data_IF_844632837960
#
_entry.id   IF_844632837960
#
_cell.length_a   1.000
_cell.length_b   1.000
_cell.length_c   1.000
_cell.angle_alpha   90.00
_cell.angle_beta   90.00
_cell.angle_gamma   90.00
#
_symmetry.space_group_name_H-M   'P 1'
#
loop_
_entity.id
_entity.type
_entity.pdbx_description
1 polymer ?
#
# COMPACT_ATOMS: atom_id res chain seq x y z
N UNK A 1 15.49 15.20 47.32
CA UNK A 1 15.45 16.32 46.02
C UNK A 1 16.59 16.17 45.52
N UNK A 2 17.16 16.12 44.20
CA UNK A 2 18.11 15.73 44.12
C UNK A 2 18.97 16.96 43.51
N UNK A 3 19.65 17.76 44.07
CA UNK A 3 20.03 19.24 43.90
C UNK A 3 21.11 19.38 42.85
N UNK A 4 20.43 18.75 41.86
CA UNK A 4 21.28 19.09 40.95
C UNK A 4 21.69 20.32 40.10
N UNK A 5 23.34 20.75 39.77
CA UNK A 5 24.13 21.72 39.37
C UNK A 5 23.04 22.69 38.21
N UNK A 6 23.10 23.68 38.12
CA UNK A 6 22.37 24.24 36.83
C UNK A 6 23.64 23.30 35.57
N UNK A 7 24.75 23.00 35.65
CA UNK A 7 25.23 22.88 34.49
C UNK A 7 24.26 21.20 34.04
N UNK A 8 24.44 20.40 34.99
CA UNK A 8 23.81 18.96 35.05
C UNK A 8 22.16 19.14 34.54
N UNK A 9 21.84 20.28 35.02
CA UNK A 9 20.13 20.22 34.59
C UNK A 9 19.89 20.71 32.92
N UNK A 10 20.73 21.22 32.61
CA UNK A 10 21.23 21.78 30.99
C UNK A 10 21.47 20.52 30.47
N UNK A 11 22.43 19.92 30.89
CA UNK A 11 23.04 18.53 30.06
C UNK A 11 21.72 17.21 30.20
N UNK A 12 21.37 17.22 31.01
CA UNK A 12 20.07 16.42 30.75
C UNK A 12 18.83 16.56 30.07
N UNK A 13 18.25 17.90 30.06
CA UNK A 13 17.57 18.29 29.52
C UNK A 13 18.14 18.16 27.68
N UNK A 14 19.20 18.48 27.63
CA UNK A 14 19.45 18.37 25.93
C UNK A 14 19.65 17.09 25.58
N UNK A 15 20.22 16.31 26.47
CA UNK A 15 20.15 14.81 26.24
C UNK A 15 18.49 13.83 26.07
N UNK A 16 17.40 14.63 26.29
CA UNK A 16 16.22 14.15 26.34
C UNK A 16 15.26 14.73 25.24
N UNK A 17 16.00 15.85 24.80
CA UNK A 17 15.43 16.57 23.74
C UNK A 17 16.10 15.59 22.45
N UNK A 18 17.56 15.11 22.80
CA UNK A 18 17.90 14.75 22.06
C UNK A 18 17.08 12.84 21.19
N UNK A 19 16.89 12.25 22.57
CA UNK A 19 16.34 11.20 22.34
C UNK A 19 15.00 11.48 21.69
N UNK A 20 14.05 12.21 22.38
CA UNK A 20 12.49 12.22 21.39
C UNK A 20 12.85 12.25 20.03
N UNK A 21 13.71 13.76 19.36
CA UNK A 21 14.15 13.70 18.45
C UNK A 21 14.49 12.28 17.21
N UNK A 22 15.55 11.25 17.99
CA UNK A 22 15.28 10.00 17.14
C UNK A 22 14.14 9.31 17.55
N UNK A 23 13.78 9.19 18.85
CA UNK A 23 12.38 8.69 18.90
C UNK A 23 11.36 8.41 17.55
N UNK A 24 11.29 9.98 17.72
CA UNK A 24 10.56 10.67 16.28
C UNK A 24 10.68 10.09 15.24
N UNK A 25 12.57 10.73 14.44
CA UNK A 25 13.05 9.58 13.64
C UNK A 25 12.73 8.05 13.35
N UNK A 26 12.53 7.32 14.39
CA UNK A 26 12.56 5.90 14.32
C UNK A 26 11.09 5.65 13.31
N UNK A 27 10.18 6.36 14.74
CA UNK A 27 8.96 6.46 14.44
C UNK A 27 8.20 6.06 12.71
N UNK A 28 8.63 7.54 12.38
CA UNK A 28 8.46 8.01 11.20
C UNK A 28 8.91 7.07 10.09
N UNK A 29 10.13 6.72 10.77
CA UNK A 29 10.55 5.40 9.34
C UNK A 29 10.08 3.83 9.47
N UNK A 30 9.41 3.35 10.51
CA UNK A 30 8.91 2.36 10.96
C UNK A 30 7.44 2.24 10.09
N UNK A 31 6.39 3.57 10.62
CA UNK A 31 5.47 3.80 9.92
C UNK A 31 5.35 4.05 8.17
N UNK A 32 6.64 4.04 7.46
CA UNK A 32 6.85 4.53 5.97
C UNK A 32 6.94 2.94 5.54
N UNK A 33 7.60 2.21 5.94
CA UNK A 33 7.57 0.91 6.13
C UNK A 33 6.53 -0.02 6.26
N UNK A 34 5.53 0.18 7.60
CA UNK A 34 4.56 -0.47 7.43
C UNK A 34 3.53 -0.25 6.47
N UNK A 35 3.42 1.21 5.59
CA UNK A 35 2.74 1.65 4.64
C UNK A 35 3.18 0.94 3.62
N UNK A 36 4.39 0.91 2.96
CA UNK A 36 4.58 -0.08 1.78
C UNK A 36 3.89 -1.48 2.00
N UNK A 37 4.73 -2.29 3.14
CA UNK A 37 3.35 -3.54 3.47
C UNK A 37 1.89 -3.84 2.76
N UNK A 38 1.22 -2.58 3.84
CA UNK A 38 0.08 -2.59 3.64
C UNK A 38 -0.38 -2.32 2.70
N UNK A 39 0.14 -1.20 1.30
CA UNK A 39 -0.32 -0.92 0.08
C UNK A 39 -0.04 -2.62 -0.70
N UNK A 40 1.53 -3.39 -0.68
CA UNK A 40 1.17 -4.15 -1.50
C UNK A 40 0.45 -5.58 -0.71
N UNK A 41 0.04 -5.52 0.50
CA UNK A 41 -0.65 -6.30 0.83
C UNK A 41 -2.73 -6.13 0.28
N UNK A 42 -2.85 -4.52 0.25
CA UNK A 42 -4.07 -4.24 -0.39
C UNK A 42 -4.00 -4.37 -2.03
N UNK A 43 -2.80 -4.14 -2.58
CA UNK A 43 -2.73 -4.32 -4.25
C UNK A 43 -3.21 -5.93 -4.25
N UNK A 44 -2.58 -6.84 -3.47
CA UNK A 44 -3.00 -8.28 -3.63
C UNK A 44 -3.97 -8.72 -3.54
N UNK A 45 -4.65 -8.19 -2.59
CA UNK A 45 -6.44 -8.63 -1.92
C UNK A 45 -7.12 -8.39 -3.41
N UNK A 46 -7.13 -6.94 -4.15
CA UNK A 46 -7.48 -6.68 -5.03
C UNK A 46 -6.88 -7.68 -6.53
N UNK A 47 -5.93 -8.12 -6.56
CA UNK A 47 -5.38 -8.84 -7.51
C UNK A 47 -6.75 -9.80 -7.45
N UNK A 48 -6.37 -10.76 -6.30
CA UNK A 48 -6.89 -12.20 -5.53
C UNK A 48 -8.45 -11.65 -6.25
N UNK A 49 -9.31 -10.83 -5.91
CA UNK A 49 -10.46 -10.80 -5.91
C UNK A 49 -11.20 -10.52 -7.36
N UNK A 50 -9.74 -9.65 -8.32
CA UNK A 50 -9.84 -10.23 -10.18
C UNK A 50 -10.15 -11.23 -10.32
N UNK A 51 -8.50 -12.39 -9.91
CA UNK A 51 -9.01 -13.82 -10.17
C UNK A 51 -10.10 -14.61 -9.82
N UNK A 52 -10.70 -14.24 -8.91
CA UNK A 52 -11.97 -15.13 -8.37
C UNK A 52 -13.06 -14.80 -9.25
N UNK A 53 -13.13 -13.47 -9.92
CA UNK A 53 -13.82 -13.07 -11.03
C UNK A 53 -13.54 -13.36 -12.53
N UNK A 54 -12.31 -13.75 -12.94
CA UNK A 54 -11.85 -14.35 -13.87
C UNK A 54 -12.49 -16.14 -13.30
N UNK A 55 -11.90 -16.78 -12.70
CA UNK A 55 -12.46 -17.84 -12.39
C UNK A 55 -14.05 -18.49 -12.56
N UNK A 56 -14.73 -17.49 -12.81
CA UNK A 56 -16.67 -17.47 -12.71
C UNK A 56 -16.52 -16.99 -14.10
N UNK A 57 -16.49 -15.95 -14.37
CA UNK A 57 -17.33 -15.58 -15.50
C UNK A 57 -16.05 -15.64 -16.78
N UNK A 58 -14.51 -15.99 -16.72
CA UNK A 58 -13.64 -16.30 -17.70
C UNK A 58 -13.52 -15.08 -18.16
N UNK A 59 -13.24 -13.68 -17.53
CA UNK A 59 -13.03 -12.76 -17.77
C UNK A 59 -12.56 -11.51 -16.56
N UNK A 60 -11.92 -10.56 -16.91
CA UNK A 60 -11.99 -9.34 -16.14
C UNK A 60 -12.77 -8.09 -16.48
N UNK A 61 -13.18 -7.63 -15.31
CA UNK A 61 -14.20 -6.31 -15.51
C UNK A 61 -13.39 -5.53 -16.30
N UNK A 62 -13.80 -4.65 -17.34
CA UNK A 62 -13.08 -4.16 -18.59
C UNK A 62 -13.01 -2.57 -17.71
N UNK A 63 -11.89 -1.97 -17.55
CA UNK A 63 -11.27 -0.51 -17.18
C UNK A 63 -9.92 -0.37 -17.94
N UNK A 64 -10.37 0.83 -18.87
CA UNK A 64 -9.31 1.47 -19.59
C UNK A 64 -8.27 2.15 -18.25
N UNK A 65 -8.64 3.14 -17.15
CA UNK A 65 -8.04 3.28 -16.29
C UNK A 65 -8.65 3.22 -15.18
N UNK A 66 -8.17 3.01 -14.00
CA UNK A 66 -9.34 3.49 -12.59
C UNK A 66 -8.35 3.46 -11.19
N UNK A 67 -8.47 4.72 -10.68
CA UNK A 67 -7.69 4.64 -9.44
C UNK A 67 -8.37 4.07 -8.61
N UNK A 68 -7.82 3.39 -7.71
CA UNK A 68 -7.75 2.78 -6.23
C UNK A 68 -8.92 3.21 -5.66
N UNK A 69 -8.62 4.75 -5.67
CA UNK A 69 -10.25 5.24 -4.59
C UNK A 69 -11.59 5.55 -5.08
N UNK A 70 -11.48 4.86 -6.58
CA UNK A 70 -12.62 5.19 -7.34
C UNK A 70 -13.03 2.71 -7.16
N UNK A 71 -12.11 2.21 -7.10
CA UNK A 71 -12.62 1.24 -6.92
C UNK A 71 -13.25 0.88 -5.56
N UNK A 72 -14.81 0.53 -5.20
CA UNK A 72 -15.64 0.56 -4.25
C UNK A 72 -15.76 -0.92 -3.97
N UNK A 73 -16.18 -1.38 -5.07
CA UNK A 73 -16.87 -2.80 -5.02
C UNK A 73 -16.64 -3.75 -6.76
N UNK A 74 -16.27 -5.16 -6.58
CA UNK A 74 -16.54 -5.62 -7.54
C UNK A 74 -17.39 -6.97 -6.86
N UNK A 75 -18.62 -6.72 -8.08
CA UNK A 75 -19.49 -7.99 -7.64
C UNK A 75 -19.43 -8.79 -8.94
N UNK A 76 -20.59 -9.75 -9.33
CA UNK A 76 -20.99 -10.51 -10.32
C UNK A 76 -21.53 -9.27 -11.74
N UNK A 77 -22.00 -8.45 -11.12
CA UNK A 77 -22.46 -7.44 -12.10
C UNK A 77 -20.80 -6.31 -12.77
N UNK A 78 -19.90 -6.77 -12.52
CA UNK A 78 -18.69 -5.84 -12.79
C UNK A 78 -18.30 -4.80 -11.57
N UNK A 79 -17.31 -4.17 -12.28
CA UNK A 79 -16.23 -3.21 -11.40
C UNK A 79 -17.62 -2.13 -10.66
N UNK A 80 -17.65 -1.59 -9.40
CA UNK A 80 -18.50 -0.48 -8.93
C UNK A 80 -20.31 -0.75 -9.32
N UNK A 81 -20.64 -2.02 -9.58
CA UNK A 81 -21.79 -2.46 -9.97
C UNK A 81 -22.09 -3.07 -8.77
N UNK A 82 -23.63 -2.95 -8.12
CA UNK A 82 -24.36 -3.94 -7.11
C UNK A 82 -24.70 -5.09 -7.83
N UNK A 83 -24.53 -6.05 -6.42
CA UNK A 83 -24.77 -7.38 -7.15
C UNK A 83 -24.62 -8.71 -6.03
N UNK A 84 -25.37 -9.70 -6.14
CA UNK A 84 -25.49 -11.20 -5.47
C UNK A 84 -24.24 -11.76 -4.64
N UNK A 85 -23.05 -12.03 -5.56
CA UNK A 85 -21.56 -11.94 -5.59
C UNK A 85 -20.58 -11.02 -5.15
N UNK A 86 -19.70 -10.98 -3.66
CA UNK A 86 -18.97 -10.04 -4.01
C UNK A 86 -17.55 -10.31 -3.45
N UNK A 87 -16.66 -10.07 -4.96
CA UNK A 87 -15.55 -10.61 -4.78
C UNK A 87 -14.22 -9.42 -4.25
N UNK A 88 -14.84 -8.34 -3.70
CA UNK A 88 -14.34 -7.13 -3.19
C UNK A 88 -15.04 -6.36 -2.78
N UNK A 89 -14.90 -5.92 -1.87
CA UNK A 89 -15.91 -4.72 -0.49
C UNK A 89 -15.17 -3.74 -0.14
N UNK A 90 -15.46 -2.54 -1.00
CA UNK A 90 -14.39 -1.36 -0.34
C UNK A 90 -14.91 -0.62 0.50
N UNK A 91 -16.47 -0.84 1.18
CA UNK A 91 -17.03 0.62 2.03
C UNK A 91 -16.53 1.12 3.03
N UNK A 92 -15.54 0.22 3.68
CA UNK A 92 -14.52 1.36 4.72
C UNK A 92 -13.19 1.21 4.19
N UNK A 93 -12.96 0.81 3.07
CA UNK A 93 -11.79 0.45 2.62
C UNK A 93 -11.06 1.61 1.93
N UNK A 94 -9.75 2.21 2.29
CA UNK A 94 -9.07 3.62 2.27
C UNK A 94 -7.77 2.67 1.92
N UNK A 95 -6.87 3.21 0.84
CA UNK A 95 -6.16 2.60 0.09
C UNK A 95 -4.58 3.36 1.13
N UNK A 96 -3.98 3.07 1.35
CA UNK A 96 -2.57 3.70 2.48
C UNK A 96 -2.22 4.65 0.89
N UNK A 97 -1.90 4.13 -0.27
CA UNK A 97 -1.84 5.43 -1.18
C UNK A 97 -1.97 5.30 -2.18
N UNK A 98 -1.93 5.99 -3.76
CA UNK A 98 -2.81 5.83 -4.36
C UNK A 98 -2.12 4.55 -4.99
N UNK A 99 -3.12 3.16 -6.16
CA UNK A 99 -3.09 3.18 -7.11
C UNK A 99 -4.00 3.28 -8.28
N UNK A 100 -3.33 2.81 -9.56
CA UNK A 100 -3.90 2.58 -11.00
C UNK A 100 -4.31 1.24 -11.24
N UNK A 101 -5.19 0.75 -11.54
CA UNK A 101 -6.37 -0.50 -12.26
C UNK A 101 -6.28 0.14 -13.50
N UNK A 102 -6.07 -1.11 -14.42
CA UNK A 102 -5.93 -1.14 -15.92
C UNK A 102 -6.60 -2.78 -16.41
N UNK A 103 -7.72 -3.26 -17.10
CA UNK A 103 -8.13 -4.28 -17.32
C UNK A 103 -8.88 -4.08 -18.45
N UNK A 104 -7.87 -5.20 -19.83
CA UNK A 104 -8.82 -4.91 -20.71
C UNK A 104 -9.65 -6.23 -21.10
N UNK A 105 -10.51 -7.01 -20.26
CA UNK A 105 -11.38 -8.23 -19.76
C UNK A 105 -10.73 -9.47 -20.02
N UNK A 106 -9.19 -9.75 -20.71
CA UNK A 106 -8.14 -10.88 -20.30
C UNK A 106 -6.57 -10.61 -19.68
N UNK A 107 -5.91 -9.45 -19.17
CA UNK A 107 -5.50 -9.40 -18.54
C UNK A 107 -5.58 -7.96 -17.63
N UNK A 108 -4.90 -8.03 -16.14
CA UNK A 108 -5.09 -6.41 -15.77
C UNK A 108 -3.65 -6.59 -15.32
N UNK A 109 -3.56 -4.67 -15.07
CA UNK A 109 -2.31 -4.64 -14.09
C UNK A 109 -2.62 -3.38 -13.43
N UNK A 110 -2.48 -3.78 -12.14
CA UNK A 110 -2.08 -2.89 -10.85
C UNK A 110 -0.75 -1.83 -10.76
N UNK A 111 -0.61 -0.74 -10.78
CA UNK A 111 0.41 0.25 -11.04
C UNK A 111 0.51 1.03 -9.67
N UNK A 112 1.85 1.14 -8.83
CA UNK A 112 1.39 1.52 -7.38
C UNK A 112 2.77 2.25 -7.27
N UNK A 113 2.95 2.69 -6.01
CA UNK A 113 4.62 2.98 -5.56
C UNK A 113 4.98 2.78 -3.92
N UNK A 114 5.93 2.45 -4.09
CA UNK A 114 6.52 2.22 -2.62
C UNK A 114 7.93 3.46 -2.30
N UNK A 115 7.88 3.73 -1.16
CA UNK A 115 8.60 4.77 -0.79
C UNK A 115 10.20 4.29 0.12
N UNK A 116 10.31 3.16 -0.03
CA UNK A 116 11.50 2.38 1.05
C UNK A 116 11.99 1.75 0.11
N UNK A 117 13.48 0.98 0.98
CA UNK A 117 14.50 0.24 -0.26
C UNK A 117 13.63 -1.45 0.42
N UNK A 118 13.82 -1.97 -0.53
CA UNK A 118 12.94 -3.79 -0.08
C UNK A 118 13.83 -4.45 -0.75
N UNK A 119 14.78 -5.09 -0.15
CA UNK A 119 15.83 -5.98 -0.89
C UNK A 119 15.26 -7.29 -1.69
N UNK A 120 13.95 -7.55 -1.15
CA UNK A 120 13.15 -8.75 -1.42
C UNK A 120 12.65 -8.23 -3.32
N UNK A 121 12.58 -6.94 -3.06
CA UNK A 121 11.79 -6.36 -4.13
C UNK A 121 13.36 -5.70 -5.18
N UNK A 122 13.75 -5.66 -4.92
CA UNK A 122 15.54 -5.24 -5.30
C UNK A 122 15.43 -3.21 -5.52
N UNK A 123 14.37 -2.78 -4.35
CA UNK A 123 14.53 -1.74 -4.21
C UNK A 123 15.55 -0.71 -3.36
N UNK A 124 15.87 0.37 -4.38
CA UNK A 124 17.09 1.08 -3.36
C UNK A 124 16.44 2.57 -3.36
N UNK A 125 16.02 2.72 -2.11
CA UNK A 125 14.99 4.32 -2.14
C UNK A 125 13.59 4.37 -2.34
N UNK A 126 12.83 3.22 -2.65
CA UNK A 126 11.86 3.24 -2.85
C UNK A 126 11.48 2.67 -4.32
N UNK A 127 10.36 2.59 -5.12
CA UNK A 127 10.05 1.86 -6.87
C UNK A 127 8.83 2.23 -6.81
N UNK A 128 8.76 2.55 -8.56
CA UNK A 128 7.44 1.93 -8.86
C UNK A 128 7.19 0.27 -9.42
N UNK A 129 6.30 -0.46 -8.70
CA UNK A 129 5.94 -1.74 -9.01
C UNK A 129 4.39 -1.34 -9.62
N UNK A 130 4.24 -3.11 -9.89
CA UNK A 130 3.37 -3.48 -10.89
C UNK A 130 3.16 -4.73 -10.71
N UNK A 131 1.66 -4.73 -10.49
CA UNK A 131 1.17 -6.28 -10.48
C UNK A 131 -0.04 -6.78 -11.29
N UNK A 132 0.48 -8.05 -12.03
CA UNK A 132 -0.01 -8.38 -13.39
C UNK A 132 -0.97 -9.47 -12.89
N UNK A 133 -1.82 -9.74 -14.03
CA UNK A 133 -2.45 -10.92 -14.34
C UNK A 133 -1.49 -12.42 -13.68
N UNK A 134 -2.60 -13.41 -12.69
CA UNK A 134 -1.50 -14.37 -12.03
C UNK A 134 -0.58 -13.97 -11.45
N UNK A 135 -1.09 -12.92 -10.08
CA UNK A 135 -0.10 -12.42 -8.84
C UNK A 135 0.98 -11.92 -9.20
N UNK A 136 1.59 -11.91 -10.30
CA UNK A 136 3.04 -11.55 -10.89
C UNK A 136 3.23 -10.13 -10.50
N UNK A 137 4.12 -9.80 -9.63
CA UNK A 137 4.24 -8.36 -9.23
C UNK A 137 5.94 -8.40 -9.68
N UNK A 138 6.13 -7.06 -10.03
CA UNK A 138 7.58 -6.91 -10.72
C UNK A 138 7.49 -5.10 -10.22
N UNK A 139 9.16 -4.96 -9.84
CA UNK A 139 9.17 -3.73 -9.01
C UNK A 139 10.51 -2.87 -9.91
N UNK A 140 11.02 -1.66 -10.64
CA UNK A 140 11.64 -0.79 -10.44
C UNK A 140 12.29 0.00 -9.57
N UNK A 141 13.24 -0.06 -9.36
CA UNK A 141 13.62 1.43 -8.50
C UNK A 141 13.51 2.50 -8.76
N UNK A 142 13.18 4.03 -7.70
CA UNK A 142 13.54 5.08 -8.54
C UNK A 142 14.69 5.91 -8.60
#
# INVERSE_FOLDING_TARGET
>A
MFNYSKKTKIISSAILIAIIIAIFIIVKIYNSQSKDLVLVSQVKILANSLEKYYDKFNAYPIVQKISGEDIKLISDQGLNQMGEVIYFAGNNFTWVRPIILISDGYNYRIDFSLDNSWPLWKLSGGGDCRLRTGLKMECVSK
#
